data_IF_093912137429
#
_entry.id   IF_093912137429
#
_cell.length_a   1.000
_cell.length_b   1.000
_cell.length_c   1.000
_cell.angle_alpha   90.00
_cell.angle_beta   90.00
_cell.angle_gamma   90.00
#
_symmetry.space_group_name_H-M   'P 1'
#
loop_
_entity.id
_entity.type
_entity.pdbx_description
1 polymer ?
#
# COMPACT_ATOMS: atom_id res chain seq x y z
N UNK A 1 15.34 0.89 -23.58
CA UNK A 1 15.09 -0.86 -23.17
C UNK A 1 14.32 -1.65 -24.26
N UNK A 2 14.32 -2.78 -24.19
CA UNK A 2 13.65 -3.39 -25.31
C UNK A 2 12.88 -4.43 -24.27
N UNK A 3 11.44 -4.82 -24.74
CA UNK A 3 10.29 -5.31 -24.35
C UNK A 3 10.69 -6.74 -24.14
N UNK A 4 10.36 -7.62 -23.52
CA UNK A 4 10.71 -8.91 -23.44
C UNK A 4 10.18 -9.56 -24.39
N UNK A 5 10.40 -10.69 -24.98
CA UNK A 5 10.30 -11.47 -26.29
C UNK A 5 9.24 -13.43 -25.87
N UNK A 6 8.41 -13.60 -26.06
CA UNK A 6 7.71 -15.31 -25.97
C UNK A 6 7.45 -14.97 -24.70
N UNK A 7 8.12 -15.97 -23.24
CA UNK A 7 6.73 -15.94 -22.42
C UNK A 7 8.28 -15.54 -20.96
N UNK A 8 9.26 -14.89 -21.47
CA UNK A 8 9.82 -14.14 -20.14
C UNK A 8 9.35 -13.19 -19.92
N UNK A 9 9.35 -13.12 -18.66
CA UNK A 9 8.47 -11.90 -17.77
C UNK A 9 9.45 -10.92 -17.84
N UNK A 10 10.91 -10.76 -17.97
CA UNK A 10 11.73 -9.29 -18.43
C UNK A 10 12.55 -9.94 -19.28
N UNK A 11 13.27 -8.87 -19.50
CA UNK A 11 14.71 -8.81 -20.77
C UNK A 11 15.58 -7.79 -20.14
N UNK A 12 17.12 -8.22 -19.98
CA UNK A 12 18.10 -7.49 -20.02
C UNK A 12 18.97 -7.11 -21.17
N UNK A 13 19.33 -5.77 -20.85
CA UNK A 13 20.11 -5.33 -21.95
C UNK A 13 21.30 -4.27 -20.93
N UNK A 14 22.04 -4.67 -21.39
CA UNK A 14 23.75 -4.10 -20.58
C UNK A 14 24.44 -3.83 -21.93
N UNK A 15 24.96 -2.87 -21.47
CA UNK A 15 26.08 -1.49 -22.19
C UNK A 15 27.68 -1.48 -21.21
N UNK A 16 28.22 -1.70 -21.98
CA UNK A 16 29.78 -1.53 -21.97
C UNK A 16 30.62 -0.44 -22.12
N UNK A 17 31.32 0.55 -21.26
CA UNK A 17 31.74 2.22 -21.65
C UNK A 17 33.52 1.98 -20.77
N UNK A 18 34.06 3.37 -21.18
CA UNK A 18 35.29 3.69 -20.37
C UNK A 18 34.52 4.66 -19.42
N UNK A 19 34.97 4.20 -18.12
CA UNK A 19 34.82 4.87 -17.13
C UNK A 19 35.86 6.07 -17.19
N UNK A 20 34.33 7.48 -17.29
CA UNK A 20 35.06 8.62 -17.63
C UNK A 20 36.45 9.00 -16.48
N UNK A 21 36.36 8.34 -15.17
CA UNK A 21 36.70 8.81 -14.08
C UNK A 21 38.17 8.08 -13.63
N UNK A 22 38.23 6.90 -14.62
CA UNK A 22 39.09 5.75 -13.89
C UNK A 22 39.49 4.99 -14.99
N UNK A 23 40.69 5.32 -15.62
CA UNK A 23 41.02 4.31 -16.67
C UNK A 23 41.58 3.26 -17.31
N UNK A 24 41.41 2.41 -15.72
CA UNK A 24 41.97 0.76 -15.38
C UNK A 24 40.54 0.12 -15.33
N UNK A 25 39.25 1.11 -15.28
CA UNK A 25 37.85 0.35 -14.70
C UNK A 25 37.11 0.50 -16.19
N UNK A 26 36.49 0.01 -16.39
CA UNK A 26 34.86 0.09 -17.19
C UNK A 26 34.12 0.20 -16.42
N UNK A 27 33.17 0.81 -16.78
CA UNK A 27 31.37 1.28 -16.34
C UNK A 27 30.52 -0.08 -17.10
N UNK A 28 30.08 -0.78 -16.58
CA UNK A 28 29.17 -1.14 -17.20
C UNK A 28 27.09 -0.61 -16.79
N UNK A 29 26.72 -0.67 -17.39
CA UNK A 29 24.86 -0.25 -17.41
C UNK A 29 24.32 -1.87 -17.81
N UNK A 30 23.87 -2.35 -16.34
CA UNK A 30 22.51 -3.28 -16.72
C UNK A 30 21.18 -2.37 -16.47
N UNK A 31 20.60 -2.75 -18.04
CA UNK A 31 19.02 -2.64 -17.44
C UNK A 31 17.84 -3.28 -17.96
N UNK A 32 16.61 -3.30 -16.82
CA UNK A 32 15.97 -4.75 -16.82
C UNK A 32 14.64 -3.90 -16.97
N UNK A 33 14.12 -4.60 -18.34
CA UNK A 33 12.81 -4.10 -18.73
C UNK A 33 11.80 -5.33 -17.86
N UNK A 34 10.92 -4.84 -17.52
CA UNK A 34 9.36 -5.75 -17.29
C UNK A 34 8.59 -5.74 -18.21
N UNK A 35 7.69 -6.98 -18.47
CA UNK A 35 6.41 -7.03 -19.56
C UNK A 35 5.68 -6.13 -18.99
N UNK A 36 5.17 -5.77 -19.88
CA UNK A 36 3.66 -4.81 -19.72
C UNK A 36 2.47 -5.87 -19.80
N UNK A 37 1.87 -5.19 -18.53
CA UNK A 37 0.87 -6.53 -18.43
C UNK A 37 -0.64 -5.75 -18.70
N UNK A 38 -1.28 -6.01 -19.99
CA UNK A 38 -2.39 -5.05 -20.58
C UNK A 38 -3.25 -5.28 -19.46
N UNK A 39 -4.44 -4.02 -19.38
CA UNK A 39 -4.96 -3.72 -18.76
C UNK A 39 -6.58 -4.90 -18.36
N UNK A 40 -6.45 -5.33 -19.63
CA UNK A 40 -7.59 -6.47 -19.72
C UNK A 40 -7.45 -7.15 -18.95
N UNK A 41 -6.35 -7.39 -18.55
CA UNK A 41 -5.30 -8.81 -17.47
C UNK A 41 -5.53 -8.57 -16.16
N UNK A 42 -5.54 -7.43 -15.74
CA UNK A 42 -5.23 -6.91 -14.51
C UNK A 42 -6.93 -7.55 -13.73
N UNK A 43 -6.24 -8.30 -12.81
CA UNK A 43 -7.52 -9.01 -11.65
C UNK A 43 -8.31 -7.55 -10.98
N UNK A 44 -9.42 -7.47 -10.52
CA UNK A 44 -10.59 -6.80 -9.87
C UNK A 44 -9.32 -6.42 -8.50
N UNK A 45 -9.87 -6.06 -7.90
CA UNK A 45 -9.23 -5.12 -6.76
C UNK A 45 -9.66 -5.36 -5.72
N UNK A 46 -9.78 -5.92 -4.17
CA UNK A 46 -10.39 -5.42 -3.11
C UNK A 46 -9.55 -4.99 -1.92
N UNK A 47 -9.34 -3.49 -1.97
CA UNK A 47 -8.14 -2.37 -1.90
C UNK A 47 -8.73 -1.96 -0.11
N UNK A 48 -7.88 -2.26 0.68
CA UNK A 48 -8.56 -1.72 2.07
C UNK A 48 -7.15 -1.24 2.98
N UNK A 49 -7.87 0.22 2.82
CA UNK A 49 -6.92 1.20 3.26
C UNK A 49 -7.27 1.58 4.99
N UNK A 50 -5.85 1.34 5.46
CA UNK A 50 -5.53 1.28 6.76
C UNK A 50 -4.73 2.47 6.93
N UNK A 51 -5.74 3.90 7.34
CA UNK A 51 -4.77 5.42 7.36
C UNK A 51 -4.79 5.67 8.84
N UNK A 52 -3.13 6.15 9.30
CA UNK A 52 -2.58 6.83 10.74
C UNK A 52 -3.50 8.22 10.38
N UNK A 53 -4.27 8.54 11.32
CA UNK A 53 -4.84 10.07 11.26
C UNK A 53 -3.91 10.16 12.50
N UNK A 54 -3.11 9.94 13.45
CA UNK A 54 -2.52 10.64 14.34
C UNK A 54 -2.13 12.44 14.33
N UNK A 55 -2.03 12.90 15.41
CA UNK A 55 -1.35 14.04 15.14
C UNK A 55 -0.12 14.34 14.65
N UNK A 56 1.12 13.48 14.46
CA UNK A 56 2.29 13.19 13.69
C UNK A 56 2.00 13.18 12.28
N UNK A 57 0.15 13.04 11.59
CA UNK A 57 0.69 13.03 10.27
C UNK A 57 -0.24 14.38 10.10
N UNK A 58 0.08 15.48 10.30
CA UNK A 58 -0.79 16.59 9.71
C UNK A 58 0.34 17.56 8.81
N UNK A 59 1.36 16.77 8.49
CA UNK A 59 2.35 17.70 7.75
C UNK A 59 1.58 17.52 6.13
N UNK A 60 2.25 18.12 5.04
CA UNK A 60 1.69 17.93 3.65
C UNK A 60 2.34 16.66 2.84
N UNK A 61 3.16 16.06 3.05
CA UNK A 61 3.78 15.19 3.09
C UNK A 61 3.44 13.96 4.08
N UNK A 62 2.31 13.82 4.95
CA UNK A 62 1.83 12.98 5.04
C UNK A 62 0.45 12.65 4.92
N UNK A 63 -0.91 12.85 5.93
CA UNK A 63 -1.87 12.80 5.71
C UNK A 63 -2.53 13.29 4.58
N UNK A 64 -2.19 14.19 3.86
CA UNK A 64 -2.51 15.21 2.99
C UNK A 64 -2.57 14.52 1.51
N UNK A 65 -1.06 13.97 1.38
CA UNK A 65 -0.35 13.15 0.40
C UNK A 65 -0.75 12.11 0.52
N UNK A 66 -1.41 11.24 1.34
CA UNK A 66 -2.01 9.70 1.53
C UNK A 66 -3.45 10.05 1.02
N UNK A 67 -4.27 10.84 1.27
CA UNK A 67 -5.80 11.50 0.31
C UNK A 67 -5.18 11.96 -1.29
N UNK A 68 -4.23 12.51 -1.34
CA UNK A 68 -4.42 12.92 -3.02
C UNK A 68 -3.78 11.31 -3.59
N UNK A 69 -3.23 10.63 -2.99
CA UNK A 69 -2.80 9.12 -3.52
C UNK A 69 -3.87 8.55 -3.64
N UNK A 70 -4.55 8.26 -3.41
CA UNK A 70 -6.12 7.70 -2.91
C UNK A 70 -6.97 8.28 -3.70
N UNK A 71 -7.42 9.13 -3.83
CA UNK A 71 -7.99 9.71 -4.75
C UNK A 71 -7.38 9.52 -6.32
N UNK A 72 -6.20 9.84 -6.44
CA UNK A 72 -5.11 9.18 -7.51
C UNK A 72 -5.84 7.93 -7.94
N UNK A 73 -5.68 7.17 -7.10
CA UNK A 73 -6.02 5.50 -7.28
C UNK A 73 -7.35 5.47 -7.69
N UNK A 74 -8.14 6.39 -7.67
CA UNK A 74 -9.80 6.44 -7.84
C UNK A 74 -9.84 6.51 -9.63
N UNK A 75 -8.52 6.89 -10.01
CA UNK A 75 -9.07 7.75 -11.56
C UNK A 75 -8.76 6.27 -12.31
N UNK A 76 -8.31 4.91 -11.94
CA UNK A 76 -7.92 3.47 -12.37
C UNK A 76 -8.83 2.47 -11.97
N UNK A 77 -9.41 2.53 -11.13
CA UNK A 77 -10.67 1.70 -10.48
C UNK A 77 -11.85 1.84 -10.99
N UNK A 78 -12.26 0.18 -11.18
CA UNK A 78 -13.41 0.33 -12.07
C UNK A 78 -14.68 -0.16 -10.87
N UNK A 79 -16.02 -0.67 -11.80
CA UNK A 79 -16.95 -1.04 -10.79
C UNK A 79 -17.03 -2.57 -10.41
N UNK A 80 -16.03 -3.17 -11.02
CA UNK A 80 -15.52 -4.84 -10.25
C UNK A 80 -14.64 -4.15 -8.65
N UNK A 81 -14.52 -3.52 -9.00
CA UNK A 81 -13.26 -3.07 -7.61
C UNK A 81 -14.09 -2.75 -6.43
N UNK A 82 -13.18 -3.25 -5.56
CA UNK A 82 -13.73 -2.52 -3.76
C UNK A 82 -12.67 -1.67 -3.17
N UNK A 83 -13.38 -0.66 -2.16
CA UNK A 83 -12.50 -0.06 -1.62
C UNK A 83 -13.28 0.04 0.03
N UNK A 84 -12.21 0.26 0.37
CA UNK A 84 -12.79 0.16 1.65
C UNK A 84 -11.60 1.28 2.92
N UNK A 85 -12.25 2.50 3.74
CA UNK A 85 -10.93 3.17 4.37
C UNK A 85 -11.16 2.93 5.65
N UNK A 86 -10.46 2.80 6.42
CA UNK A 86 -10.25 2.66 7.89
C UNK A 86 -8.89 4.12 8.51
N UNK A 87 -9.57 4.86 9.51
CA UNK A 87 -8.83 5.13 10.13
C UNK A 87 -8.60 5.08 11.69
N UNK A 88 -7.58 5.05 12.40
CA UNK A 88 -6.86 4.70 13.02
C UNK A 88 -5.88 5.65 14.11
N UNK A 89 -6.51 6.60 15.16
CA UNK A 89 -5.75 7.25 16.14
C UNK A 89 -6.39 7.19 17.06
N UNK A 90 -6.33 6.32 18.44
CA UNK A 90 -6.99 6.17 19.26
C UNK A 90 -8.37 5.68 19.49
N UNK A 91 -9.26 5.80 18.37
CA UNK A 91 -10.08 4.83 18.32
C UNK A 91 -10.26 4.08 16.40
N UNK A 92 -10.50 2.88 16.12
CA UNK A 92 -10.48 3.03 14.87
C UNK A 92 -11.78 3.47 14.33
N UNK A 93 -12.02 3.82 12.96
CA UNK A 93 -13.51 4.39 12.37
C UNK A 93 -13.49 3.48 11.03
N UNK A 94 -14.44 2.62 11.06
CA UNK A 94 -14.68 2.41 9.35
C UNK A 94 -15.37 3.74 8.72
N UNK A 95 -14.80 4.10 7.68
CA UNK A 95 -14.84 5.79 7.06
C UNK A 95 -15.69 5.95 6.06
N UNK A 96 -15.58 4.38 5.52
CA UNK A 96 -15.96 3.66 4.01
C UNK A 96 -15.92 1.63 3.70
N UNK A 97 -16.46 1.30 3.95
CA UNK A 97 -16.79 -0.07 3.33
C UNK A 97 -17.26 -1.16 2.14
N UNK A 98 -16.43 -1.48 1.24
CA UNK A 98 -16.91 -1.56 0.07
C UNK A 98 -17.16 -1.46 -0.84
N UNK A 99 -16.88 0.26 -0.89
CA UNK A 99 -17.73 1.30 -2.26
C UNK A 99 -17.07 0.71 -3.38
N UNK A 100 -18.05 0.54 -4.18
CA UNK A 100 -17.58 0.35 -6.08
C UNK A 100 -16.01 1.05 -6.32
N UNK A 101 -15.09 0.58 -7.05
CA UNK A 101 -14.22 1.62 -7.72
C UNK A 101 -15.23 2.93 -8.75
N UNK A 102 -15.79 2.75 -9.19
CA UNK A 102 -16.38 4.06 -9.53
C UNK A 102 -16.93 4.98 -9.01
N UNK A 103 -17.66 4.89 -7.94
CA UNK A 103 -18.25 5.56 -6.71
C UNK A 103 -17.34 6.69 -6.27
N UNK A 104 -16.23 7.38 -7.42
CA UNK A 104 -15.07 8.35 -6.77
C UNK A 104 -15.43 9.43 -6.07
N UNK A 105 -16.49 10.29 -6.58
CA UNK A 105 -17.24 11.47 -5.27
C UNK A 105 -17.25 10.80 -4.41
N UNK A 106 -17.54 9.84 -4.02
CA UNK A 106 -18.27 9.66 -2.12
C UNK A 106 -16.92 9.43 -1.65
N UNK A 107 -15.95 8.69 -2.43
CA UNK A 107 -14.34 8.00 -1.54
C UNK A 107 -13.92 9.52 -1.42
N UNK A 108 -13.61 10.65 -2.59
CA UNK A 108 -13.16 12.15 -2.62
C UNK A 108 -13.76 12.72 -0.84
N UNK A 109 -14.95 12.66 -0.90
CA UNK A 109 -15.77 13.60 -0.02
C UNK A 109 -15.30 12.78 1.43
N UNK A 110 -15.47 11.67 1.32
CA UNK A 110 -15.02 10.69 2.70
C UNK A 110 -14.15 10.80 2.99
N UNK A 111 -12.97 11.02 2.27
CA UNK A 111 -10.98 10.89 2.38
C UNK A 111 -11.19 12.43 2.75
N UNK A 112 -11.71 13.72 1.88
CA UNK A 112 -11.57 15.13 2.13
C UNK A 112 -12.04 15.30 3.49
N UNK A 113 -12.74 14.20 4.34
CA UNK A 113 -13.14 14.72 5.73
C UNK A 113 -12.31 14.59 6.68
N UNK A 114 -11.10 13.63 6.21
CA UNK A 114 -9.95 13.04 7.54
C UNK A 114 -8.95 14.53 7.86
N UNK A 115 -8.77 14.10 9.04
CA UNK A 115 -8.17 15.52 9.62
C UNK A 115 -7.34 14.75 10.69
N UNK A 116 -6.16 15.57 10.61
CA UNK A 116 -4.64 14.68 11.74
C UNK A 116 -4.92 15.50 13.05
N UNK A 117 -6.24 14.76 14.08
CA UNK A 117 -6.40 15.57 15.10
C UNK A 117 -6.53 14.14 16.48
N UNK A 118 -6.42 12.58 16.00
CA UNK A 118 -6.42 11.88 16.84
C UNK A 118 -5.48 11.71 17.90
N UNK A 119 -5.67 10.81 18.95
CA UNK A 119 -4.78 10.70 20.19
C UNK A 119 -4.78 9.22 20.06
N UNK A 120 -3.37 8.89 20.02
CA UNK A 120 -2.97 7.37 19.98
C UNK A 120 -3.41 6.35 21.00
N UNK A 121 -4.53 5.44 20.84
CA UNK A 121 -4.99 4.28 21.81
C UNK A 121 -5.81 3.87 20.66
N UNK A 122 -5.59 2.76 20.23
CA UNK A 122 -6.85 2.05 19.19
C UNK A 122 -6.28 0.33 19.20
N UNK A 123 -7.03 -0.38 19.72
CA UNK A 123 -6.81 -1.89 19.98
C UNK A 123 -6.95 -2.95 18.84
N UNK A 124 -7.79 -1.94 17.60
CA UNK A 124 -8.27 -3.24 16.60
C UNK A 124 -8.07 -2.93 15.17
N UNK A 125 -7.39 -1.29 14.65
CA UNK A 125 -7.06 -1.14 13.59
C UNK A 125 -7.08 -2.46 12.59
N UNK A 126 -6.06 -2.99 12.67
CA UNK A 126 -5.28 -4.50 11.61
C UNK A 126 -6.43 -5.49 11.48
N UNK A 127 -7.61 -5.36 12.84
CA UNK A 127 -8.19 -6.71 12.64
C UNK A 127 -9.47 -6.36 12.19
N UNK A 128 -9.72 -5.49 12.33
CA UNK A 128 -11.06 -4.64 11.50
C UNK A 128 -10.49 -4.38 9.90
N UNK A 129 -9.68 -4.07 9.46
CA UNK A 129 -8.96 -4.40 8.04
C UNK A 129 -9.06 -5.43 7.42
N UNK A 130 -8.45 -6.57 8.35
CA UNK A 130 -8.92 -8.00 7.76
C UNK A 130 -10.14 -8.68 7.29
N UNK A 131 -11.03 -7.96 8.10
CA UNK A 131 -12.39 -8.44 8.66
C UNK A 131 -13.10 -7.68 7.81
N UNK A 132 -12.94 -6.38 6.92
CA UNK A 132 -13.04 -5.91 5.52
C UNK A 132 -12.65 -6.62 4.64
N UNK A 133 -11.43 -6.88 4.59
CA UNK A 133 -10.94 -7.51 3.84
C UNK A 133 -11.75 -9.03 3.30
N UNK A 134 -12.06 -9.41 4.02
CA UNK A 134 -12.70 -10.97 3.80
C UNK A 134 -13.88 -10.49 3.84
N UNK A 135 -14.69 -9.56 3.93
CA UNK A 135 -16.18 -9.36 3.48
C UNK A 135 -16.35 -9.06 2.47
N UNK A 136 -15.19 -8.11 1.67
CA UNK A 136 -15.42 -7.56 0.23
C UNK A 136 -14.26 -8.69 -0.70
N UNK A 137 -14.14 -9.74 -0.20
CA UNK A 137 -12.97 -11.06 -0.43
C UNK A 137 -13.50 -10.84 -2.39
N UNK A 138 -12.77 -11.05 -2.93
CA UNK A 138 -12.92 -11.21 -4.58
C UNK A 138 -12.06 -12.43 -5.06
N UNK A 139 -12.84 -13.21 -5.54
CA UNK A 139 -11.71 -14.84 -5.79
C UNK A 139 -11.28 -14.43 -6.77
N UNK A 140 -10.30 -14.98 -6.93
CA UNK A 140 -9.39 -15.03 -8.13
C UNK A 140 -8.75 -13.70 -8.29
N UNK A 141 -9.05 -12.19 -7.09
CA UNK A 141 -8.55 -10.90 -7.59
C UNK A 141 -7.57 -11.06 -6.31
N UNK A 142 -7.20 -9.51 -6.65
CA UNK A 142 -6.38 -8.70 -5.55
C UNK A 142 -6.68 -7.79 -5.08
N UNK A 143 -6.58 -9.22 -3.31
CA UNK A 143 -6.94 -8.85 -1.83
C UNK A 143 -5.99 -7.95 -1.35
N UNK A 144 -5.87 -6.81 -0.66
CA UNK A 144 -4.86 -6.17 -0.41
C UNK A 144 -5.43 -5.42 0.70
N UNK A 145 -4.28 -5.06 1.69
CA UNK A 145 -4.47 -4.18 3.24
C UNK A 145 -3.70 -3.05 2.75
N UNK A 146 -3.73 -1.80 2.78
CA UNK A 146 -2.64 -0.87 2.78
C UNK A 146 -2.54 -0.40 3.79
N UNK A 147 -1.73 -0.32 4.73
CA UNK A 147 -1.75 0.14 6.29
C UNK A 147 -0.38 1.82 5.69
N UNK A 148 -1.53 2.47 5.51
CA UNK A 148 -0.35 4.07 5.48
C UNK A 148 -0.15 4.43 6.97
N UNK A 149 1.19 5.11 7.22
CA UNK A 149 1.73 5.59 8.69
C UNK A 149 2.81 6.31 8.32
N UNK A 150 3.20 7.18 9.84
CA UNK A 150 4.83 7.62 8.92
C UNK A 150 5.71 7.29 10.24
N UNK A 151 5.03 5.91 10.14
CA UNK A 151 6.19 5.02 11.24
C UNK A 151 6.02 4.86 12.93
N UNK A 152 4.97 5.07 13.64
CA UNK A 152 4.25 5.11 14.54
C UNK A 152 3.34 4.05 14.68
N UNK A 153 3.61 2.93 14.39
CA UNK A 153 2.14 2.09 14.11
C UNK A 153 1.90 1.42 15.68
N UNK A 154 0.74 2.15 15.94
CA UNK A 154 -0.08 1.80 16.94
C UNK A 154 -2.04 1.28 16.75
N UNK A 155 -1.35 0.09 15.59
CA UNK A 155 -2.34 -0.77 14.32
C UNK A 155 -3.20 -1.40 15.57
N UNK A 156 -3.29 -1.34 16.95
CA UNK A 156 -3.84 -2.47 18.10
C UNK A 156 -2.86 -3.53 18.69
N UNK A 157 -2.13 -4.42 18.28
CA UNK A 157 -1.33 -5.14 18.30
C UNK A 157 0.24 -4.53 18.61
N UNK A 158 0.44 -4.63 19.56
CA UNK A 158 1.68 -4.23 20.24
C UNK A 158 2.78 -5.14 20.27
N UNK A 159 2.87 -6.29 20.28
CA UNK A 159 3.64 -7.45 20.02
C UNK A 159 3.87 -7.96 18.71
N UNK A 160 4.76 -7.24 18.28
CA UNK A 160 5.43 -7.46 16.86
C UNK A 160 5.31 -9.13 16.11
N UNK A 161 5.68 -9.80 17.12
CA UNK A 161 5.33 -11.31 16.81
C UNK A 161 3.81 -12.04 16.55
N UNK A 162 3.20 -11.42 16.96
CA UNK A 162 1.92 -11.84 17.19
C UNK A 162 1.46 -10.94 15.79
N UNK A 163 1.33 -10.30 15.55
CA UNK A 163 1.29 -9.15 14.58
C UNK A 163 1.90 -10.02 13.17
N UNK A 164 2.93 -10.31 13.11
CA UNK A 164 3.22 -10.94 12.27
C UNK A 164 2.89 -12.50 11.36
N UNK A 165 2.37 -13.18 13.15
CA UNK A 165 1.67 -14.09 12.87
C UNK A 165 0.32 -14.07 12.01
N UNK A 166 -0.46 -12.87 12.91
CA UNK A 166 -1.72 -12.62 11.80
C UNK A 166 -1.31 -12.28 10.20
N UNK A 167 -0.04 -11.51 9.89
CA UNK A 167 -0.09 -11.17 8.77
C UNK A 167 0.03 -12.92 7.66
N UNK A 168 1.03 -13.20 8.24
CA UNK A 168 1.15 -15.00 8.05
C UNK A 168 -0.32 -15.73 7.86
N UNK A 169 -0.61 -15.94 9.03
CA UNK A 169 -2.12 -16.27 8.57
C UNK A 169 -2.90 -15.80 7.52
N UNK A 170 -3.28 -14.70 7.57
CA UNK A 170 -4.17 -14.04 5.98
C UNK A 170 -3.56 -14.05 5.30
N UNK A 171 -2.09 -13.99 5.27
CA UNK A 171 -1.60 -14.03 3.67
C UNK A 171 -2.11 -15.62 2.85
N UNK A 172 -1.93 -16.58 3.94
CA UNK A 172 -2.49 -18.04 3.50
C UNK A 172 -3.42 -18.04 2.78
N UNK A 173 -4.35 -17.07 3.34
CA UNK A 173 -6.22 -16.77 2.65
C UNK A 173 -6.19 -15.94 1.93
N UNK A 174 -5.17 -15.23 1.05
CA UNK A 174 -5.04 -14.53 0.26
C UNK A 174 -5.48 -13.12 -0.03
N UNK A 175 -5.00 -12.98 1.05
CA UNK A 175 -5.01 -11.38 1.84
C UNK A 175 -3.89 -10.93 2.06
N UNK A 176 -3.08 -9.67 1.39
CA UNK A 176 -1.88 -9.35 1.41
C UNK A 176 -2.04 -8.10 2.07
N UNK A 177 -0.64 -7.66 2.63
CA UNK A 177 -0.50 -6.47 3.57
C UNK A 177 0.48 -5.65 2.67
N UNK A 178 0.43 -4.60 2.35
CA UNK A 178 1.57 -3.51 2.14
C UNK A 178 1.50 -2.46 2.50
N UNK A 179 2.74 -2.01 3.06
CA UNK A 179 2.68 -1.02 4.12
C UNK A 179 2.99 0.44 3.49
N UNK A 180 3.45 1.28 3.71
CA UNK A 180 3.24 2.65 2.66
C UNK A 180 3.65 3.84 4.23
N UNK A 181 4.84 4.09 4.28
CA UNK A 181 5.76 5.19 4.86
C UNK A 181 5.39 6.51 4.34
N UNK A 182 4.91 7.67 4.94
CA UNK A 182 5.26 8.73 5.31
C UNK A 182 6.09 9.60 5.68
N UNK A 183 6.07 10.82 5.20
CA UNK A 183 7.66 11.56 6.10
C UNK A 183 8.60 11.55 6.00
N UNK A 184 9.68 12.33 5.62
CA UNK A 184 10.90 11.74 5.96
C UNK A 184 11.59 11.69 7.32
N UNK A 185 11.63 12.55 8.17
CA UNK A 185 12.33 12.55 9.58
C UNK A 185 11.67 11.92 10.57
N UNK A 186 10.93 10.88 10.44
CA UNK A 186 10.97 9.73 11.73
C UNK A 186 10.28 8.64 11.38
N UNK A 187 10.39 8.15 9.93
CA UNK A 187 10.28 6.86 9.66
C UNK A 187 11.09 5.73 10.43
N UNK A 188 9.92 4.84 11.00
CA UNK A 188 10.70 3.27 11.41
C UNK A 188 10.48 2.62 10.97
N UNK A 189 11.49 2.47 9.80
CA UNK A 189 11.32 1.65 8.51
C UNK A 189 11.76 -0.14 8.62
N UNK A 190 12.06 0.26 9.91
CA UNK A 190 12.64 -1.69 10.35
C UNK A 190 11.32 -2.22 11.42
N UNK A 191 10.07 -1.72 11.77
CA UNK A 191 8.81 -2.07 12.09
C UNK A 191 7.98 -2.17 10.74
N UNK A 192 7.94 -1.29 9.73
CA UNK A 192 6.96 -1.81 8.62
C UNK A 192 7.66 -2.80 7.39
N UNK A 193 9.25 -2.93 7.81
CA UNK A 193 10.02 -3.63 6.88
C UNK A 193 9.30 -4.95 7.24
N UNK A 194 9.75 -5.00 8.50
CA UNK A 194 9.32 -6.59 8.89
C UNK A 194 8.02 -7.26 8.84
N UNK A 195 6.49 -5.91 8.73
CA UNK A 195 5.38 -6.71 8.59
C UNK A 195 5.01 -6.69 7.07
N UNK A 196 5.91 -5.79 6.44
CA UNK A 196 5.62 -6.08 4.64
C UNK A 196 6.49 -7.37 4.19
N UNK A 197 7.54 -7.75 4.81
CA UNK A 197 8.77 -9.19 4.35
C UNK A 197 8.02 -10.51 4.56
N UNK A 198 6.29 -10.12 5.36
CA UNK A 198 5.64 -11.74 5.75
C UNK A 198 4.19 -11.50 5.49
#
# INVERSE_FOLDING_TARGET
YVQPTGESPFSLTYELSDCPWNKDSKLMMIGVQGRDIPEEKTPDSNLVFLIDVSGSMYSDDKLPLVIKSLNTLMDTMTENDRISVITYSGNERIVLAGARGNQTKTVETVTGMLDANGCTYGESGIRVAYELAEKYYIEGGNNRIILASDGDLNVGITDTDELVKLIEEKRESGIYLTTLGFGGDNLKDEKMEALADN
#
